data_IF_093949151440
#
_entry.id   IF_093949151440
#
_cell.length_a   1.000
_cell.length_b   1.000
_cell.length_c   1.000
_cell.angle_alpha   90.00
_cell.angle_beta   90.00
_cell.angle_gamma   90.00
#
_symmetry.space_group_name_H-M   'P 1'
#
loop_
_entity.id
_entity.type
_entity.pdbx_description
1 polymer ?
#
# COMPACT_ATOMS: atom_id res chain seq x y z
N UNK A 1 11.09 33.62 15.07
CA UNK A 1 10.80 32.52 14.52
C UNK A 1 10.47 32.45 13.33
N UNK A 2 10.98 32.01 12.13
CA UNK A 2 10.10 31.79 11.18
C UNK A 2 9.23 30.51 11.57
N UNK A 3 8.33 30.18 11.38
CA UNK A 3 7.16 29.47 12.06
C UNK A 3 7.06 28.80 10.65
N UNK A 4 8.19 28.05 9.97
CA UNK A 4 7.62 27.04 8.85
C UNK A 4 6.53 26.21 9.41
N UNK A 5 5.46 25.71 8.90
CA UNK A 5 4.34 24.73 9.22
C UNK A 5 4.55 23.34 9.16
N UNK A 6 3.96 22.76 9.92
CA UNK A 6 4.82 21.58 10.44
C UNK A 6 4.87 20.52 9.08
N UNK A 7 5.78 19.30 8.84
CA UNK A 7 5.76 18.92 7.11
C UNK A 7 4.50 17.37 8.09
N UNK A 8 3.87 17.58 6.55
CA UNK A 8 2.93 16.36 7.12
C UNK A 8 4.16 14.83 7.21
N UNK A 9 3.62 14.16 8.37
CA UNK A 9 4.13 12.74 8.38
C UNK A 9 3.23 11.62 7.80
N UNK A 10 4.07 10.71 7.67
CA UNK A 10 2.99 9.29 6.47
C UNK A 10 3.68 8.13 7.20
N UNK A 11 2.44 7.82 7.01
CA UNK A 11 3.00 5.93 7.66
C UNK A 11 4.24 5.49 6.81
N UNK A 12 5.19 4.76 7.43
CA UNK A 12 6.15 4.34 6.76
C UNK A 12 6.31 2.66 5.79
N UNK A 13 6.63 2.26 5.01
CA UNK A 13 6.76 0.71 3.99
C UNK A 13 6.60 0.19 5.33
N UNK A 14 6.01 -1.17 5.01
CA UNK A 14 6.08 -2.44 5.99
C UNK A 14 7.36 -3.31 6.06
N UNK A 15 8.21 -3.75 7.06
CA UNK A 15 9.12 -4.23 6.37
C UNK A 15 8.73 -5.68 5.72
N UNK A 16 9.89 -5.57 4.92
CA UNK A 16 9.80 -7.08 4.00
C UNK A 16 9.81 -8.59 4.67
N UNK A 17 10.83 -8.22 5.63
CA UNK A 17 10.94 -9.58 6.79
C UNK A 17 9.62 -9.44 7.52
N UNK A 18 8.45 -8.72 8.06
CA UNK A 18 7.24 -8.93 9.11
C UNK A 18 6.37 -9.69 7.64
N UNK A 19 6.37 -9.62 6.31
CA UNK A 19 5.38 -10.30 5.46
C UNK A 19 6.02 -11.59 5.64
N UNK A 20 7.16 -11.56 5.54
CA UNK A 20 7.59 -13.08 4.85
C UNK A 20 7.24 -13.57 6.51
N UNK A 21 7.68 -12.94 7.76
CA UNK A 21 7.41 -13.87 8.71
C UNK A 21 5.87 -14.68 8.60
N UNK A 22 5.07 -13.05 8.58
CA UNK A 22 3.52 -13.49 8.67
C UNK A 22 3.10 -14.52 7.69
N UNK A 23 3.52 -15.30 6.57
CA UNK A 23 3.19 -16.19 5.58
C UNK A 23 4.20 -17.38 5.62
N UNK A 24 5.13 -16.99 6.25
CA UNK A 24 6.17 -18.23 6.81
C UNK A 24 5.13 -19.18 7.94
N UNK A 25 4.36 -18.15 9.00
CA UNK A 25 3.95 -18.63 10.31
C UNK A 25 2.13 -19.31 9.41
N UNK A 26 1.78 -18.60 8.92
CA UNK A 26 0.61 -18.90 8.07
C UNK A 26 0.41 -20.48 7.32
N UNK A 27 1.75 -20.50 6.76
CA UNK A 27 1.84 -21.93 6.44
C UNK A 27 2.45 -23.35 7.13
N UNK A 28 3.05 -22.72 8.25
CA UNK A 28 3.46 -23.60 9.49
C UNK A 28 2.01 -23.97 10.33
N UNK A 29 0.95 -23.40 9.52
CA UNK A 29 -0.33 -23.36 10.49
C UNK A 29 -0.36 -22.61 12.10
N UNK A 30 0.21 -21.79 12.32
CA UNK A 30 0.74 -21.00 13.38
C UNK A 30 -0.40 -19.84 13.52
N UNK A 31 -1.42 -19.89 14.38
CA UNK A 31 -2.34 -18.88 14.35
C UNK A 31 -1.90 -17.75 15.73
N UNK A 32 -1.29 -16.68 14.56
CA UNK A 32 -0.50 -15.93 15.45
C UNK A 32 -1.21 -14.21 14.59
N UNK A 33 -2.53 -14.22 15.78
CA UNK A 33 -3.51 -13.10 15.38
C UNK A 33 -2.63 -11.90 15.55
N UNK A 34 -1.50 -11.67 16.51
CA UNK A 34 -1.07 -10.50 16.71
C UNK A 34 0.08 -10.16 15.90
N UNK A 35 0.73 -10.93 14.91
CA UNK A 35 1.53 -10.47 13.64
C UNK A 35 0.56 -10.75 12.85
N UNK A 36 -0.72 -11.23 12.51
CA UNK A 36 -1.39 -11.07 11.44
C UNK A 36 -2.07 -9.46 11.52
N UNK A 37 -2.60 -8.81 12.52
CA UNK A 37 -2.84 -7.45 13.27
C UNK A 37 -1.77 -6.53 12.59
N UNK A 38 -0.71 -6.89 13.29
CA UNK A 38 0.48 -6.06 13.26
C UNK A 38 0.48 -5.31 12.11
N UNK A 39 0.94 -6.50 10.79
CA UNK A 39 0.69 -6.67 9.19
C UNK A 39 -0.08 -5.60 8.96
N UNK A 40 -1.84 -6.68 9.15
CA UNK A 40 -2.59 -5.69 8.67
C UNK A 40 -2.88 -4.28 9.19
N UNK A 41 -2.39 -3.46 10.31
CA UNK A 41 -2.79 -2.11 10.37
C UNK A 41 -1.79 -1.67 10.43
N UNK A 42 -0.46 -2.09 9.36
CA UNK A 42 0.56 -1.35 9.41
C UNK A 42 0.06 -1.37 7.51
N UNK A 43 -0.37 -2.28 6.91
CA UNK A 43 -0.42 -2.05 6.01
C UNK A 43 -1.62 -1.38 5.68
N UNK A 44 -2.92 -1.19 6.43
CA UNK A 44 -3.73 -0.32 6.77
C UNK A 44 -3.32 1.55 6.64
N UNK A 45 -2.93 1.72 7.69
CA UNK A 45 -1.77 2.67 7.87
C UNK A 45 -1.42 3.47 6.21
N UNK A 46 -0.49 2.40 5.72
CA UNK A 46 -0.05 2.82 4.97
C UNK A 46 -0.88 2.92 3.34
N UNK A 47 -1.67 2.14 3.36
CA UNK A 47 -3.27 2.49 2.43
C UNK A 47 -3.49 3.84 2.43
N UNK A 48 -3.81 4.06 3.33
CA UNK A 48 -4.29 5.48 3.93
C UNK A 48 -3.87 6.63 3.54
N UNK A 49 -2.52 6.47 3.86
CA UNK A 49 -1.60 7.84 3.98
C UNK A 49 -1.45 7.28 1.82
N UNK A 50 -1.77 6.53 1.36
CA UNK A 50 -1.59 6.43 -0.13
C UNK A 50 -2.96 7.15 -0.42
N UNK A 51 -3.63 7.00 0.24
CA UNK A 51 -5.40 7.51 -0.57
C UNK A 51 -5.22 8.63 -0.08
N UNK A 52 -4.90 9.60 1.11
CA UNK A 52 -4.91 10.68 1.73
C UNK A 52 -3.80 11.60 0.52
N UNK A 53 -2.79 11.53 0.55
CA UNK A 53 -1.56 11.95 -0.41
C UNK A 53 -2.40 11.83 -2.07
N UNK A 54 -2.83 10.74 -2.61
CA UNK A 54 -3.80 10.69 -3.65
C UNK A 54 -4.51 12.01 -4.41
N UNK A 55 -5.62 11.90 -3.15
CA UNK A 55 -6.51 12.60 -3.10
C UNK A 55 -6.54 14.03 -2.29
N UNK A 56 -4.96 14.25 -2.34
CA UNK A 56 -5.16 15.74 -1.93
C UNK A 56 -6.11 16.06 -0.34
N UNK A 57 -5.99 15.03 0.74
CA UNK A 57 -6.60 15.04 1.82
C UNK A 57 -5.67 15.84 3.18
N UNK A 58 -6.68 16.56 3.93
CA UNK A 58 -5.73 16.53 4.93
C UNK A 58 -5.04 15.90 6.00
N UNK A 59 -3.70 15.76 6.06
CA UNK A 59 -3.15 14.59 6.99
C UNK A 59 -2.92 14.76 8.31
N UNK A 60 -4.50 15.88 8.99
CA UNK A 60 -5.09 15.48 10.43
C UNK A 60 -6.14 15.03 10.49
N UNK A 61 -7.30 15.51 9.73
CA UNK A 61 -8.87 15.00 9.57
C UNK A 61 -9.22 14.04 8.48
N UNK A 62 -8.59 14.22 7.76
CA UNK A 62 -8.91 13.71 6.17
C UNK A 62 -9.32 14.29 5.16
N UNK A 63 -10.26 15.49 5.61
CA UNK A 63 -10.85 16.25 4.73
C UNK A 63 -10.13 16.65 3.48
N UNK A 64 -10.98 17.16 2.29
CA UNK A 64 -10.25 17.97 1.19
C UNK A 64 -9.76 18.72 1.52
N UNK A 65 -8.50 19.00 1.04
CA UNK A 65 -7.74 20.51 0.87
C UNK A 65 -8.15 21.31 -0.29
N UNK A 66 -7.85 22.88 0.28
CA UNK A 66 -8.42 23.71 -0.66
C UNK A 66 -6.48 24.16 -1.11
N UNK A 67 -6.72 24.35 -2.30
CA UNK A 67 -5.24 24.92 -2.99
C UNK A 67 -4.46 24.14 -3.42
N UNK A 68 -4.69 22.65 -2.98
CA UNK A 68 -3.98 21.63 -2.93
C UNK A 68 -3.91 20.54 -4.42
N UNK A 69 -3.02 21.67 -5.35
CA UNK A 69 -2.76 20.90 -6.66
C UNK A 69 -1.65 21.13 -7.64
N UNK A 70 -1.63 20.68 -8.69
CA UNK A 70 0.15 20.63 -9.33
C UNK A 70 0.00 22.01 -9.40
N UNK A 71 -0.50 22.69 -10.55
CA UNK A 71 -0.72 24.38 -11.08
C UNK A 71 -0.71 25.28 -10.13
N UNK A 72 0.08 26.54 -10.56
CA UNK A 72 0.43 27.78 -9.67
C UNK A 72 1.54 27.79 -8.90
N UNK A 73 1.71 28.65 -8.22
CA UNK A 73 2.84 28.82 -7.36
C UNK A 73 3.22 27.59 -6.45
N UNK A 74 3.94 27.78 -6.03
CA UNK A 74 4.62 26.69 -5.07
C UNK A 74 4.31 27.08 -3.76
N UNK A 75 4.35 28.51 -3.65
CA UNK A 75 4.43 29.11 -2.07
C UNK A 75 2.93 29.50 -1.82
N UNK A 76 1.44 29.23 -2.64
CA UNK A 76 0.42 29.31 -2.26
C UNK A 76 0.01 28.37 -0.39
N UNK A 77 -0.97 28.82 -0.22
CA UNK A 77 -1.67 28.57 1.14
C UNK A 77 -2.22 26.78 0.29
N UNK A 78 -1.96 26.02 0.96
CA UNK A 78 -3.19 25.00 0.90
C UNK A 78 -3.54 24.70 2.13
N UNK A 79 -4.87 25.28 2.74
CA UNK A 79 -5.63 24.80 3.80
C UNK A 79 -6.84 23.65 4.19
N UNK A 80 -7.30 23.34 5.15
CA UNK A 80 -8.31 22.56 5.29
C UNK A 80 -9.70 23.39 6.16
N UNK A 81 -10.48 23.35 5.25
CA UNK A 81 -11.91 23.79 5.73
C UNK A 81 -12.08 23.16 7.31
N UNK A 82 -11.95 21.55 7.28
CA UNK A 82 -12.88 21.04 8.21
C UNK A 82 -11.77 20.90 9.81
N UNK A 83 -10.46 21.13 9.59
CA UNK A 83 -10.04 21.11 10.75
C UNK A 83 -9.04 22.30 10.88
N UNK A 84 -9.25 23.38 10.36
CA UNK A 84 -8.40 24.68 10.34
C UNK A 84 -6.68 24.39 9.45
N UNK A 85 -6.61 23.47 9.37
CA UNK A 85 -4.92 22.67 9.15
C UNK A 85 -4.51 23.60 7.93
N UNK A 86 -2.97 24.70 8.38
CA UNK A 86 -2.84 25.03 6.80
C UNK A 86 -0.99 24.76 7.10
N UNK A 87 -0.72 25.31 5.19
CA UNK A 87 0.70 25.13 4.96
C UNK A 87 0.67 25.83 4.00
N UNK A 88 2.33 25.24 3.30
CA UNK A 88 2.35 25.74 1.53
C UNK A 88 2.36 24.18 0.83
N UNK A 89 1.43 24.45 -0.73
CA UNK A 89 2.20 23.90 -1.23
C UNK A 89 3.83 23.42 -1.58
N UNK A 90 4.85 23.72 -1.61
CA UNK A 90 6.05 23.34 -1.49
C UNK A 90 6.17 22.51 -0.07
N UNK A 91 5.65 22.82 0.86
CA UNK A 91 5.49 21.74 2.57
C UNK A 91 5.05 20.80 1.88
N UNK A 92 3.56 20.60 1.62
CA UNK A 92 2.68 19.28 1.83
C UNK A 92 3.57 18.52 0.78
N UNK A 93 3.54 19.42 -0.78
CA UNK A 93 4.18 18.54 -2.01
C UNK A 93 5.70 18.00 -1.73
N UNK A 94 6.88 18.14 -0.96
CA UNK A 94 7.90 18.11 -0.61
C UNK A 94 7.60 16.86 0.80
N UNK A 95 6.18 16.73 1.42
CA UNK A 95 6.05 15.56 2.25
C UNK A 95 6.49 14.32 1.73
N UNK A 96 5.41 14.41 0.68
CA UNK A 96 5.78 12.90 0.29
C UNK A 96 6.29 12.46 -1.22
N UNK A 97 6.69 13.55 -1.85
CA UNK A 97 8.16 13.55 -3.15
C UNK A 97 8.75 12.46 -2.94
N UNK A 98 9.23 11.34 -3.34
CA UNK A 98 10.24 10.27 -3.62
C UNK A 98 9.83 9.55 -2.64
N UNK A 99 8.51 9.20 -1.80
CA UNK A 99 8.50 8.39 -0.86
C UNK A 99 7.58 6.92 -0.80
N UNK A 100 7.20 6.84 -2.35
CA UNK A 100 6.45 6.23 -2.88
C UNK A 100 4.42 5.82 -2.53
N UNK A 101 4.44 7.09 -2.25
CA UNK A 101 2.92 7.35 -1.76
C UNK A 101 2.24 7.71 -2.38
N UNK A 102 1.96 7.96 -3.80
CA UNK A 102 1.03 8.35 -4.82
C UNK A 102 0.33 6.53 -5.31
N UNK A 103 -0.60 6.76 -5.49
CA UNK A 103 -1.19 4.84 -5.66
C UNK A 103 -1.11 4.77 -7.30
N UNK A 104 -1.00 5.65 -8.33
CA UNK A 104 -1.07 5.33 -9.45
C UNK A 104 -2.11 4.48 -9.92
N UNK A 105 -1.27 3.53 -10.92
CA UNK A 105 -2.11 2.11 -11.34
C UNK A 105 -2.71 1.70 -10.30
N UNK A 106 -1.89 1.00 -9.46
CA UNK A 106 -2.39 0.15 -8.17
C UNK A 106 -3.38 1.20 -7.22
N UNK A 107 -3.71 2.56 -7.66
CA UNK A 107 -4.81 3.38 -6.91
C UNK A 107 -5.76 2.33 -5.98
N UNK A 108 -6.43 1.49 -6.83
CA UNK A 108 -7.75 0.77 -6.55
C UNK A 108 -7.67 0.03 -5.61
N UNK A 109 -6.69 -0.98 -5.55
CA UNK A 109 -6.32 -1.99 -4.71
C UNK A 109 -6.05 -1.40 -3.12
N UNK A 110 -5.41 -0.16 -3.16
CA UNK A 110 -4.76 0.62 -2.05
C UNK A 110 -6.24 1.05 -1.09
N UNK A 111 -7.12 1.31 -2.37
CA UNK A 111 -8.51 1.91 -1.73
C UNK A 111 -9.42 0.92 -1.36
N UNK A 112 -9.48 -0.41 -1.81
CA UNK A 112 -9.95 -1.81 -1.73
C UNK A 112 -9.55 -2.15 -0.07
N UNK A 113 -8.41 -2.28 -0.14
CA UNK A 113 -8.09 -2.53 1.02
C UNK A 113 -8.33 -1.76 2.47
N UNK A 114 -7.98 -0.20 2.25
CA UNK A 114 -8.48 0.66 3.10
C UNK A 114 -9.89 0.54 3.59
N UNK A 115 -10.61 0.08 3.09
CA UNK A 115 -12.28 0.04 3.31
C UNK A 115 -12.47 -1.69 3.75
N UNK A 116 -12.02 -2.62 3.24
CA UNK A 116 -11.98 -3.71 3.49
C UNK A 116 -11.64 -3.93 5.09
N UNK A 117 -10.22 -3.79 5.09
CA UNK A 117 -9.79 -4.66 6.29
C UNK A 117 -10.22 -4.17 7.24
N UNK A 118 -10.74 -2.90 7.73
CA UNK A 118 -11.45 -3.02 9.15
C UNK A 118 -12.57 -3.79 9.94
N UNK A 119 -13.69 -4.42 8.15
CA UNK A 119 -14.44 -5.11 8.58
C UNK A 119 -13.79 -6.61 8.97
N UNK A 120 -12.43 -6.93 8.28
CA UNK A 120 -12.19 -8.02 9.05
C UNK A 120 -12.23 -8.39 10.04
N UNK A 121 -13.20 -9.31 10.78
CA UNK A 121 -13.20 -9.51 12.25
C UNK A 121 -11.91 -10.77 12.78
N UNK A 122 -11.84 -11.55 11.49
CA UNK A 122 -11.50 -13.47 11.99
C UNK A 122 -10.19 -13.16 11.22
N UNK A 123 -9.39 -14.04 12.00
CA UNK A 123 -7.79 -14.27 11.30
C UNK A 123 -7.73 -14.51 10.28
N UNK A 124 -8.24 -15.52 9.61
CA UNK A 124 -8.87 -15.56 7.74
C UNK A 124 -9.32 -14.60 7.37
N UNK A 125 -10.29 -14.02 7.96
CA UNK A 125 -10.65 -12.41 6.83
C UNK A 125 -9.70 -11.78 6.84
N UNK A 126 -9.00 -11.17 7.59
CA UNK A 126 -7.41 -10.37 7.53
C UNK A 126 -6.19 -10.96 6.41
N UNK A 127 -6.34 -12.39 6.83
CA UNK A 127 -4.87 -12.83 5.92
C UNK A 127 -5.44 -12.87 4.08
N UNK A 128 -7.00 -13.58 4.43
CA UNK A 128 -7.51 -12.66 2.61
C UNK A 128 -7.39 -11.91 2.18
N UNK A 129 -7.54 -10.24 2.87
CA UNK A 129 -7.59 -9.03 2.63
C UNK A 129 -6.05 -8.72 2.22
N UNK A 130 -5.15 -9.14 3.53
CA UNK A 130 -3.57 -8.96 3.12
C UNK A 130 -3.09 -9.62 2.14
N UNK A 131 -3.43 -10.89 1.75
CA UNK A 131 -3.31 -12.06 0.45
C UNK A 131 -3.22 -10.96 -0.65
N UNK A 132 -4.88 -10.70 -0.82
CA UNK A 132 -5.27 -10.19 -2.08
C UNK A 132 -4.68 -9.22 -2.28
N UNK A 133 -4.26 -8.03 -1.46
CA UNK A 133 -3.58 -6.65 -1.72
C UNK A 133 -2.67 -6.79 -2.26
N UNK A 134 -1.33 -7.93 -0.99
CA UNK A 134 0.18 -8.73 -2.04
C UNK A 134 -0.05 -8.79 -3.21
N UNK A 135 -1.08 -9.71 -3.86
CA UNK A 135 -1.48 -10.02 -5.10
C UNK A 135 -1.49 -9.16 -6.11
N UNK A 136 -2.71 -7.87 -5.77
CA UNK A 136 -2.77 -7.06 -6.60
C UNK A 136 -1.70 -6.41 -7.13
N UNK A 137 -1.32 -5.85 -5.79
CA UNK A 137 0.54 -4.78 -6.53
C UNK A 137 1.27 -5.85 -7.16
N UNK A 138 1.68 -7.07 -7.14
CA UNK A 138 2.47 -7.82 -7.48
C UNK A 138 1.91 -7.96 -9.40
N UNK A 139 0.91 -7.96 -9.44
CA UNK A 139 0.53 -7.86 -10.97
C UNK A 139 0.40 -6.73 -11.72
N UNK A 140 -0.03 -5.47 -10.75
CA UNK A 140 0.45 -4.28 -11.75
C UNK A 140 1.50 -3.68 -11.63
N UNK A 141 2.83 -4.67 -11.47
CA UNK A 141 4.12 -4.28 -12.08
C UNK A 141 4.55 -5.20 -12.90
N UNK A 142 3.56 -6.14 -13.61
CA UNK A 142 4.61 -6.98 -14.81
C UNK A 142 4.52 -6.24 -16.15
N UNK A 143 3.89 -5.53 -16.29
CA UNK A 143 4.44 -4.41 -17.45
C UNK A 143 5.53 -3.48 -17.86
N UNK A 144 6.63 -4.25 -17.09
CA UNK A 144 7.91 -3.32 -17.24
C UNK A 144 7.73 -2.43 -16.47
N UNK A 145 6.95 -2.00 -16.00
CA UNK A 145 7.06 -1.21 -14.24
C UNK A 145 7.32 -1.74 -13.02
N UNK A 146 8.05 -0.45 -12.46
CA UNK A 146 8.15 -0.62 -10.69
C UNK A 146 7.22 -1.52 -10.14
N UNK A 147 6.86 -2.13 -9.21
CA UNK A 147 6.50 -3.19 -9.20
C UNK A 147 5.44 -2.39 -8.25
N UNK A 148 4.08 -2.20 -7.83
CA UNK A 148 3.34 -1.20 -6.62
C UNK A 148 3.63 -1.76 -5.92
N UNK A 149 4.20 -2.59 -5.29
CA UNK A 149 4.57 -3.07 -3.67
C UNK A 149 5.68 -2.69 -3.25
N UNK A 150 6.15 -1.91 -4.22
CA UNK A 150 7.16 -0.61 -3.46
C UNK A 150 6.28 0.62 -2.54
N UNK A 151 5.24 0.35 -3.00
CA UNK A 151 4.27 1.77 -2.54
C UNK A 151 3.95 1.12 -1.06
N UNK A 152 3.92 0.04 -0.65
CA UNK A 152 3.51 -0.99 0.47
C UNK A 152 4.74 -1.38 1.65
N UNK A 153 5.96 -2.08 0.97
CA UNK A 153 6.90 -2.81 1.10
C UNK A 153 8.56 -2.32 1.46
N UNK A 154 9.15 -1.86 2.33
CA UNK A 154 10.09 -1.62 2.61
C UNK A 154 11.42 -2.62 2.22
N UNK A 155 12.10 -2.76 0.97
CA UNK A 155 13.06 -3.22 0.76
C UNK A 155 13.80 -3.12 -1.16
N UNK A 156 14.87 -3.74 -1.43
CA UNK A 156 15.23 -3.60 -2.67
C UNK A 156 14.14 -4.07 -3.44
N UNK A 157 13.87 -3.83 -4.77
CA UNK A 157 13.03 -3.57 -5.61
C UNK A 157 13.53 -5.34 -6.18
N UNK A 158 14.65 -5.65 -6.31
CA UNK A 158 14.38 -7.45 -6.36
C UNK A 158 14.31 -8.28 -5.53
N UNK A 159 14.60 -7.64 -4.39
CA UNK A 159 14.26 -8.88 -3.03
C UNK A 159 12.31 -8.51 -3.26
N UNK A 160 11.82 -7.51 -3.41
CA UNK A 160 10.56 -7.44 -3.52
C UNK A 160 10.30 -8.54 -4.56
N UNK A 161 10.44 -8.36 -5.32
CA UNK A 161 9.89 -9.33 -6.42
C UNK A 161 10.14 -10.99 -6.35
N UNK A 162 11.52 -11.24 -5.92
CA UNK A 162 11.68 -12.34 -5.48
C UNK A 162 10.73 -12.72 -4.48
N UNK A 163 10.55 -12.37 -2.92
CA UNK A 163 9.81 -12.22 -2.60
C UNK A 163 7.98 -12.88 -2.58
N UNK A 164 7.50 -11.86 -3.68
CA UNK A 164 6.46 -11.91 -4.39
C UNK A 164 6.36 -13.33 -5.64
N UNK A 165 7.12 -13.62 -5.91
CA UNK A 165 7.46 -14.58 -6.65
C UNK A 165 7.47 -16.15 -5.40
N UNK A 166 8.19 -15.98 -4.84
CA UNK A 166 8.24 -17.28 -4.25
C UNK A 166 6.93 -17.50 -2.94
N UNK A 167 6.33 -16.32 -2.72
CA UNK A 167 4.78 -16.29 -1.96
C UNK A 167 3.77 -17.08 -3.25
N UNK A 168 3.86 -16.66 -4.49
CA UNK A 168 2.83 -17.21 -5.20
C UNK A 168 3.22 -18.23 -6.09
N UNK A 169 4.32 -18.89 -6.01
CA UNK A 169 4.58 -19.96 -6.39
C UNK A 169 5.22 -20.88 -5.90
N UNK A 170 5.30 -21.20 -4.18
CA UNK A 170 6.54 -21.32 -3.60
C UNK A 170 6.04 -23.45 -3.45
N UNK A 171 6.40 -23.92 -3.34
CA UNK A 171 6.51 -25.70 -3.50
C UNK A 171 6.22 -26.50 -4.86
N UNK A 172 6.25 -25.90 -5.53
CA UNK A 172 6.64 -26.47 -7.04
C UNK A 172 8.01 -26.56 -7.84
N UNK A 173 8.62 -27.51 -6.75
CA UNK A 173 10.37 -28.35 -7.64
C UNK A 173 9.65 -29.45 -7.94
N UNK A 174 9.32 -28.98 -9.66
CA UNK A 174 8.81 -29.88 -10.61
C UNK A 174 7.71 -29.97 -11.15
N UNK A 175 8.13 -29.37 -12.32
CA UNK A 175 6.48 -29.97 -13.87
C UNK A 175 5.88 -28.55 -13.86
N UNK A 176 5.90 -28.19 -14.75
CA UNK A 176 5.89 -26.73 -15.65
C UNK A 176 4.99 -25.48 -15.35
N UNK A 177 5.75 -24.49 -15.13
CA UNK A 177 5.64 -23.04 -15.10
C UNK A 177 5.05 -22.43 -15.95
N UNK A 178 4.68 -22.98 -17.43
CA UNK A 178 4.05 -22.44 -18.62
C UNK A 178 2.47 -23.16 -18.05
N UNK A 179 1.54 -24.06 -17.71
CA UNK A 179 0.26 -24.28 -17.81
C UNK A 179 -0.34 -23.98 -16.81
N UNK A 180 0.37 -24.10 -15.39
CA UNK A 180 -0.32 -23.32 -14.51
C UNK A 180 -0.33 -22.15 -14.49
N UNK A 181 0.16 -21.22 -14.85
CA UNK A 181 0.01 -19.63 -14.86
C UNK A 181 -1.55 -19.77 -16.70
N UNK A 182 -1.97 -20.71 -17.32
CA UNK A 182 -2.89 -20.51 -17.70
C UNK A 182 -3.94 -21.26 -16.96
N UNK A 183 -4.03 -21.96 -16.10
CA UNK A 183 -5.04 -22.97 -15.99
C UNK A 183 -5.48 -21.83 -15.04
N UNK A 184 -4.84 -20.52 -14.29
CA UNK A 184 -5.37 -19.91 -13.44
C UNK A 184 -5.99 -18.92 -13.70
N UNK A 185 -5.45 -18.84 -14.89
CA UNK A 185 -6.14 -17.06 -15.51
C UNK A 185 -7.22 -17.76 -16.37
N UNK A 186 -8.11 -19.39 -16.83
CA UNK A 186 -9.24 -19.80 -17.24
C UNK A 186 -9.83 -19.84 -16.12
N UNK A 187 -9.82 -19.88 -14.90
CA UNK A 187 -10.65 -20.23 -14.08
C UNK A 187 -11.41 -18.54 -13.47
N UNK A 188 -10.44 -17.51 -13.75
CA UNK A 188 -11.06 -15.99 -13.58
C UNK A 188 -11.57 -15.30 -14.40
N UNK A 189 -11.51 -15.87 -15.97
CA UNK A 189 -12.11 -15.35 -16.96
C UNK A 189 -13.92 -15.80 -16.72
N UNK A 190 -13.96 -17.19 -16.03
CA UNK A 190 -15.28 -17.73 -16.19
C UNK A 190 -16.29 -17.86 -14.84
N UNK A 191 -16.00 -16.46 -14.16
CA UNK A 191 -17.23 -16.01 -12.81
C UNK A 191 -16.94 -14.56 -13.49
#
# INVERSE_FOLDING_TARGET
MTDEPPRPQWAPRVRMALIKRLYEADAAGLADDDLVNEVGFALLMRCETIYRVTERRCPECGDSLEGAHDEGPRDRTVHCPGCGWTSTWRVYHRSYKGHRIHGGRAYPEFVHYFREFPKCRTRSSKMRAIDRLIHAVHQVGNAGATPAAQNLVYARPGAIKRMLDDLAYGDQTGTDRAGIREDYFRRMEMG
#
